data_IF_965600295925
#
_entry.id   IF_965600295925
#
_cell.length_a   1.000
_cell.length_b   1.000
_cell.length_c   1.000
_cell.angle_alpha   90.00
_cell.angle_beta   90.00
_cell.angle_gamma   90.00
#
_symmetry.space_group_name_H-M   'P 1'
#
loop_
_entity.id
_entity.type
_entity.pdbx_description
1 polymer ?
#
# COMPACT_ATOMS: atom_id res chain seq x y z
N UNK A 1 -3.90 33.83 -2.75
CA UNK A 1 -4.00 33.16 -4.13
C UNK A 1 -2.87 31.90 -3.96
N UNK A 2 -1.58 32.56 -4.96
CA UNK A 2 -0.65 31.82 -5.28
C UNK A 2 0.10 31.09 -4.38
N UNK A 3 0.35 31.21 -3.13
CA UNK A 3 1.05 30.91 -1.97
C UNK A 3 0.13 29.75 -1.42
N UNK A 4 -1.27 29.43 -1.63
CA UNK A 4 -1.79 28.63 -1.09
C UNK A 4 -1.82 26.97 -1.89
N UNK A 5 -1.90 27.59 -3.64
CA UNK A 5 -1.61 26.98 -4.18
C UNK A 5 0.05 25.88 -3.90
N UNK A 6 0.66 26.71 -3.92
CA UNK A 6 2.25 26.82 -4.00
C UNK A 6 2.03 25.20 -2.86
N UNK A 7 1.52 25.63 -1.48
CA UNK A 7 1.27 24.85 -0.40
C UNK A 7 0.86 23.65 -0.38
N UNK A 8 0.01 23.42 -1.44
CA UNK A 8 -0.84 22.56 -1.51
C UNK A 8 -0.18 21.33 -2.58
N UNK A 9 0.33 22.33 -3.14
CA UNK A 9 0.72 21.06 -5.07
C UNK A 9 1.90 20.79 -4.63
N UNK A 10 2.93 22.00 -3.88
CA UNK A 10 4.33 21.04 -4.19
C UNK A 10 4.54 20.23 -2.78
N UNK A 11 4.05 19.66 -1.67
CA UNK A 11 3.85 18.58 -0.81
C UNK A 11 3.79 17.77 -1.26
N UNK A 12 2.32 17.68 -2.51
CA UNK A 12 1.61 16.68 -2.88
C UNK A 12 2.24 16.27 -3.59
N UNK A 13 3.11 16.91 -4.86
CA UNK A 13 4.06 16.73 -5.96
C UNK A 13 5.24 16.02 -5.22
N UNK A 14 5.78 16.45 -4.67
CA UNK A 14 6.62 15.78 -4.01
C UNK A 14 6.47 13.88 -3.17
N UNK A 15 5.22 14.32 -2.28
CA UNK A 15 4.71 12.70 -1.69
C UNK A 15 4.69 11.82 -3.20
N UNK A 16 3.99 11.78 -4.37
CA UNK A 16 3.87 11.61 -5.18
C UNK A 16 5.11 10.57 -6.16
N UNK A 17 6.15 11.60 -5.99
CA UNK A 17 7.36 11.59 -6.61
C UNK A 17 8.45 10.30 -6.28
N UNK A 18 7.67 10.85 -4.68
CA UNK A 18 9.07 9.87 -3.27
C UNK A 18 8.55 8.32 -3.54
N UNK A 19 6.75 8.41 -3.50
CA UNK A 19 6.37 7.13 -3.37
C UNK A 19 6.28 6.38 -4.53
N UNK A 20 6.06 6.85 -5.62
CA UNK A 20 5.80 6.23 -6.80
C UNK A 20 7.49 5.57 -7.60
N UNK A 21 8.38 6.70 -7.59
CA UNK A 21 9.22 7.16 -8.52
C UNK A 21 10.52 6.27 -7.56
N UNK A 22 10.57 6.69 -6.59
CA UNK A 22 11.95 6.44 -5.39
C UNK A 22 11.93 5.14 -4.76
N UNK A 23 10.79 5.59 -3.77
CA UNK A 23 10.42 4.39 -2.73
C UNK A 23 9.62 3.15 -3.42
N UNK A 24 9.10 2.56 -4.16
CA UNK A 24 8.24 1.89 -4.71
C UNK A 24 9.27 0.77 -5.58
N UNK A 25 10.40 1.49 -6.40
CA UNK A 25 11.33 0.73 -7.54
C UNK A 25 12.57 0.35 -6.14
N UNK A 26 12.93 1.45 -5.42
CA UNK A 26 13.48 0.94 -4.21
C UNK A 26 13.38 -0.20 -3.52
N UNK A 27 12.16 -0.60 -2.57
CA UNK A 27 11.91 -1.46 -2.07
C UNK A 27 11.70 -2.93 -2.81
N UNK A 28 11.02 -2.99 -4.14
CA UNK A 28 11.19 -4.22 -4.87
C UNK A 28 12.24 -4.84 -5.32
N UNK A 29 13.34 -3.81 -5.63
CA UNK A 29 14.83 -4.61 -5.69
C UNK A 29 15.19 -4.75 -4.31
N UNK A 30 15.20 -3.78 -3.26
CA UNK A 30 16.03 -4.04 -1.88
C UNK A 30 15.22 -5.24 -1.26
N UNK A 31 14.18 -5.69 -1.41
CA UNK A 31 13.69 -6.90 -0.55
C UNK A 31 14.45 -7.96 -1.36
N UNK A 32 14.64 -7.96 -2.70
CA UNK A 32 15.26 -8.68 -3.42
C UNK A 32 16.78 -9.33 -3.11
N UNK A 33 17.52 -7.99 -2.71
CA UNK A 33 18.63 -8.57 -2.22
C UNK A 33 18.99 -8.23 -1.07
N UNK A 34 18.23 -7.99 0.50
CA UNK A 34 18.39 -7.85 1.37
C UNK A 34 17.31 -8.73 2.18
N UNK A 35 17.87 -9.78 3.13
CA UNK A 35 17.42 -11.23 4.30
C UNK A 35 16.11 -10.40 4.94
N UNK A 36 16.89 -9.38 5.47
CA UNK A 36 16.18 -8.44 6.34
C UNK A 36 14.73 -7.62 6.61
N UNK A 37 15.24 -7.37 4.91
CA UNK A 37 14.32 -6.51 4.49
C UNK A 37 12.96 -7.51 3.79
N UNK A 38 13.42 -8.40 3.48
CA UNK A 38 12.04 -9.40 2.69
C UNK A 38 12.01 -9.94 4.08
N UNK A 39 12.34 -10.36 5.95
CA UNK A 39 11.88 -10.61 6.79
C UNK A 39 10.58 -9.64 7.32
N UNK A 40 11.10 -8.21 7.35
CA UNK A 40 10.15 -7.25 7.39
C UNK A 40 9.13 -6.72 7.17
N UNK A 41 9.42 -7.01 5.80
CA UNK A 41 7.80 -6.53 4.95
C UNK A 41 7.34 -8.21 4.26
N UNK A 42 7.46 -8.77 4.71
CA UNK A 42 6.60 -10.40 5.00
C UNK A 42 5.37 -10.43 5.70
N UNK A 43 5.01 -11.09 4.81
CA UNK A 43 3.43 -11.73 5.53
C UNK A 43 3.55 -11.92 6.94
N UNK A 44 2.69 -11.44 8.25
CA UNK A 44 2.89 -11.40 9.16
C UNK A 44 1.82 -12.04 9.37
N UNK A 45 1.39 -12.60 10.97
CA UNK A 45 0.96 -13.79 11.37
C UNK A 45 -0.80 -13.29 11.37
N UNK A 46 -1.21 -12.13 11.63
CA UNK A 46 -2.56 -12.18 11.34
C UNK A 46 -3.18 -12.24 9.58
N UNK A 47 -2.24 -11.38 8.87
CA UNK A 47 -2.47 -11.59 7.63
C UNK A 47 -2.44 -12.93 7.28
N UNK A 48 -1.46 -13.82 7.55
CA UNK A 48 -1.59 -15.47 7.58
C UNK A 48 -2.46 -15.77 7.89
N UNK A 49 -3.70 -15.40 9.05
CA UNK A 49 -4.85 -15.90 9.24
C UNK A 49 -6.23 -15.38 8.51
N UNK A 50 -5.74 -14.37 7.91
CA UNK A 50 -6.64 -13.97 6.99
C UNK A 50 -6.76 -14.38 5.56
N UNK A 51 -5.60 -14.76 4.88
CA UNK A 51 -4.95 -15.48 3.68
C UNK A 51 -6.02 -16.93 4.15
N UNK A 52 -5.69 -17.37 5.30
CA UNK A 52 -6.31 -19.00 5.66
C UNK A 52 -7.69 -18.74 5.65
N UNK A 53 -8.75 -17.20 5.89
CA UNK A 53 -10.17 -17.37 6.08
C UNK A 53 -10.43 -17.41 4.39
N UNK A 54 -9.53 -16.83 3.75
CA UNK A 54 -10.18 -16.40 2.18
C UNK A 54 -9.55 -18.15 1.35
N UNK A 55 -9.09 -18.74 1.61
CA UNK A 55 -8.48 -20.11 0.79
C UNK A 55 -9.73 -20.93 1.46
N UNK A 56 -10.29 -21.05 2.52
CA UNK A 56 -11.34 -22.03 3.41
C UNK A 56 -12.63 -21.67 2.64
N UNK A 57 -12.63 -20.20 2.50
CA UNK A 57 -13.97 -19.88 1.45
C UNK A 57 -13.50 -20.20 -0.01
N UNK A 58 -12.43 -19.88 -0.62
CA UNK A 58 -12.50 -20.56 -1.96
C UNK A 58 -12.63 -21.69 -1.88
N UNK A 59 -11.97 -23.13 -1.35
CA UNK A 59 -12.19 -24.75 -1.35
C UNK A 59 -13.77 -24.63 -0.96
N UNK A 60 -14.53 -23.84 -0.48
CA UNK A 60 -16.24 -24.13 -0.44
C UNK A 60 -16.49 -23.51 -1.26
N UNK A 61 -16.28 -22.45 -1.88
CA UNK A 61 -16.42 -22.06 -3.34
C UNK A 61 -16.29 -23.48 -4.49
N UNK A 62 -15.69 -24.10 -4.62
CA UNK A 62 -15.40 -25.23 -5.66
C UNK A 62 -16.20 -26.48 -5.43
N UNK A 63 -16.03 -26.77 -3.85
CA UNK A 63 -17.17 -27.87 -3.47
C UNK A 63 -19.06 -27.40 -3.89
N UNK A 64 -19.07 -26.38 -3.50
CA UNK A 64 -20.68 -25.46 -3.87
C UNK A 64 -20.78 -25.37 -5.60
N UNK A 65 -19.56 -25.33 -6.38
CA UNK A 65 -20.32 -25.37 -7.53
C UNK A 65 -20.10 -27.04 -8.44
N UNK A 66 -19.51 -27.35 -7.90
CA UNK A 66 -19.42 -28.63 -8.03
C UNK A 66 -21.06 -29.62 -7.57
N UNK A 67 -21.36 -29.50 -6.31
CA UNK A 67 -22.58 -29.54 -5.75
C UNK A 67 -23.44 -29.53 -6.60
N UNK A 68 -23.67 -27.80 -7.48
CA UNK A 68 -24.85 -27.24 -7.85
C UNK A 68 -25.27 -28.04 -9.74
N UNK A 69 -23.97 -28.77 -9.69
CA UNK A 69 -23.19 -29.14 -11.13
C UNK A 69 -22.69 -28.20 -12.37
N UNK A 70 -22.61 -26.79 -11.41
CA UNK A 70 -21.96 -25.66 -12.38
C UNK A 70 -20.60 -25.97 -13.09
N UNK A 71 -19.99 -26.90 -12.33
CA UNK A 71 -18.46 -27.72 -12.96
C UNK A 71 -18.20 -28.88 -12.49
N UNK A 72 -17.51 -29.93 -13.19
CA UNK A 72 -17.06 -31.26 -13.06
C UNK A 72 -16.37 -30.85 -11.50
N UNK A 73 -16.64 -32.16 -10.65
CA UNK A 73 -15.70 -32.62 -9.66
C UNK A 73 -13.95 -32.79 -10.58
N UNK A 74 -13.47 -31.70 -8.91
CA UNK A 74 -11.97 -31.43 -9.32
C UNK A 74 -11.18 -32.71 -8.43
N UNK A 75 -10.36 -32.98 -9.40
CA UNK A 75 -9.72 -34.12 -8.80
C UNK A 75 -8.61 -33.60 -7.66
N UNK A 76 -8.49 -34.61 -6.65
CA UNK A 76 -8.04 -34.11 -5.08
C UNK A 76 -6.42 -33.41 -5.77
N UNK A 77 -5.85 -33.57 -6.36
CA UNK A 77 -4.53 -33.15 -7.37
C UNK A 77 -4.98 -31.74 -7.99
N UNK A 78 -6.09 -31.85 -8.53
CA UNK A 78 -6.24 -30.59 -9.37
C UNK A 78 -6.84 -29.22 -8.49
N UNK A 79 -7.29 -29.79 -7.42
CA UNK A 79 -8.05 -29.08 -6.07
C UNK A 79 -6.85 -28.64 -5.25
N UNK A 80 -5.96 -29.05 -4.98
CA UNK A 80 -4.33 -28.92 -4.51
C UNK A 80 -3.80 -28.14 -5.07
N UNK A 81 -3.77 -28.29 -6.34
CA UNK A 81 -3.01 -27.17 -7.44
C UNK A 81 -3.27 -25.46 -7.31
N UNK A 82 -5.03 -25.98 -7.77
CA UNK A 82 -5.55 -24.41 -7.45
C UNK A 82 -5.28 -23.27 -6.36
N UNK A 83 -5.48 -24.16 -4.91
CA UNK A 83 -5.55 -23.61 -3.85
C UNK A 83 -3.97 -23.49 -3.34
N UNK A 84 -2.90 -23.94 -4.17
CA UNK A 84 -1.68 -23.35 -3.92
C UNK A 84 -1.16 -22.54 -4.70
N UNK A 85 -1.95 -22.18 -5.64
CA UNK A 85 -1.48 -20.96 -6.61
C UNK A 85 -2.62 -20.10 -5.92
N UNK A 86 -3.81 -20.26 -5.66
CA UNK A 86 -4.25 -19.06 -4.62
C UNK A 86 -3.43 -18.67 -3.48
N UNK A 87 -2.79 -19.54 -2.96
CA UNK A 87 -1.94 -19.08 -1.77
C UNK A 87 -0.95 -18.59 -2.05
N UNK A 88 0.00 -19.01 -3.62
CA UNK A 88 0.50 -18.00 -3.62
C UNK A 88 0.81 -16.19 -4.11
N UNK A 89 -0.42 -16.23 -5.19
CA UNK A 89 -0.91 -15.62 -5.34
C UNK A 89 -1.15 -14.21 -3.98
N UNK A 90 -2.06 -14.72 -3.19
CA UNK A 90 -2.45 -14.12 -1.62
C UNK A 90 -1.24 -13.53 -1.11
N UNK A 91 -0.52 -14.04 -0.64
CA UNK A 91 1.02 -14.00 -0.61
C UNK A 91 1.86 -13.01 -1.18
N UNK A 92 1.91 -13.09 -2.55
CA UNK A 92 2.36 -11.84 -3.41
C UNK A 92 1.88 -10.54 -3.21
N UNK A 93 0.52 -10.41 -3.01
CA UNK A 93 -0.60 -9.54 -2.84
C UNK A 93 0.06 -9.00 -1.41
N UNK A 94 -0.20 -9.93 -0.40
CA UNK A 94 -0.17 -9.08 0.50
C UNK A 94 1.04 -8.58 1.01
N UNK A 95 2.23 -9.33 0.33
CA UNK A 95 3.68 -8.58 0.55
C UNK A 95 3.87 -7.04 -0.17
N UNK A 96 2.52 -7.12 -1.49
CA UNK A 96 2.75 -5.82 -2.10
C UNK A 96 2.26 -4.88 -1.43
N UNK A 97 1.27 -5.18 -0.90
CA UNK A 97 0.43 -4.75 0.27
C UNK A 97 1.20 -3.91 1.52
N UNK A 98 2.08 -4.74 1.71
CA UNK A 98 3.04 -4.14 2.74
C UNK A 98 4.16 -3.33 2.66
N UNK A 99 4.47 -3.20 1.04
CA UNK A 99 5.38 -2.41 0.85
C UNK A 99 5.53 -1.18 0.27
N UNK A 100 3.61 -1.31 -0.19
CA UNK A 100 2.81 0.08 -0.25
C UNK A 100 3.01 0.25 1.00
N UNK A 101 2.10 -0.10 2.09
CA UNK A 101 2.29 0.79 3.52
C UNK A 101 3.53 1.32 3.79
N UNK A 102 4.46 0.85 3.91
CA UNK A 102 5.58 1.03 4.24
C UNK A 102 5.97 2.47 3.23
N UNK A 103 5.66 2.21 1.96
CA UNK A 103 6.16 3.42 1.08
C UNK A 103 5.14 4.62 1.37
N UNK A 104 3.66 4.31 1.64
CA UNK A 104 2.93 5.63 1.96
C UNK A 104 3.68 6.29 3.41
N UNK A 105 3.71 5.70 4.80
CA UNK A 105 4.62 6.10 5.71
C UNK A 105 5.54 6.78 5.26
N UNK A 106 6.69 6.58 4.56
CA UNK A 106 8.09 7.30 4.13
C UNK A 106 7.80 8.66 3.18
N UNK A 107 6.98 8.50 2.33
CA UNK A 107 6.18 9.90 1.60
C UNK A 107 5.31 11.04 2.29
N UNK A 108 4.62 10.14 3.15
CA UNK A 108 3.59 11.10 4.08
C UNK A 108 4.80 11.87 5.05
N UNK A 109 5.68 11.60 5.65
CA UNK A 109 6.66 11.62 5.99
C UNK A 109 7.30 13.43 5.37
N UNK A 110 7.82 12.56 4.12
CA UNK A 110 8.30 13.88 3.35
C UNK A 110 7.47 14.87 3.18
N UNK A 111 6.29 14.55 3.13
CA UNK A 111 5.27 15.75 2.42
C UNK A 111 4.84 16.53 4.25
N UNK A 112 5.28 15.81 5.44
CA UNK A 112 4.87 16.57 6.23
C UNK A 112 6.55 17.30 6.78
N UNK A 113 7.71 16.58 6.21
CA UNK A 113 8.76 17.67 6.64
C UNK A 113 8.68 18.89 5.49
N UNK A 114 8.29 18.66 4.13
CA UNK A 114 8.36 19.38 2.70
C UNK A 114 7.03 20.54 3.39
N UNK A 115 5.96 20.86 3.77
CA UNK A 115 5.21 21.03 4.13
C UNK A 115 5.61 22.57 5.45
N UNK A 116 6.59 21.58 6.47
CA UNK A 116 6.94 22.17 7.49
C UNK A 116 7.69 23.48 7.26
N UNK A 117 8.75 22.70 6.12
CA UNK A 117 9.75 23.46 5.64
C UNK A 117 8.96 24.66 4.98
N UNK A 118 8.36 24.39 3.53
CA UNK A 118 7.47 25.74 3.19
C UNK A 118 7.04 26.35 4.43
N UNK A 119 6.20 26.16 4.91
CA UNK A 119 5.65 27.08 6.45
C UNK A 119 6.73 27.83 6.91
N UNK A 120 7.67 27.36 7.61
CA UNK A 120 8.87 27.58 8.65
C UNK A 120 10.06 28.78 7.44
N UNK A 121 9.48 28.91 6.45
CA UNK A 121 10.03 29.68 5.45
C UNK A 121 9.70 30.95 4.89
N UNK A 122 8.01 30.90 4.84
CA UNK A 122 7.14 31.65 4.57
C UNK A 122 6.61 32.18 5.53
N UNK A 123 6.62 32.83 6.70
CA UNK A 123 5.83 33.34 7.78
C UNK A 123 5.06 34.41 7.24
N UNK A 124 5.68 35.20 6.73
CA UNK A 124 5.46 36.38 5.90
C UNK A 124 4.05 36.58 5.36
N UNK A 125 4.23 35.48 4.16
CA UNK A 125 2.96 34.85 3.35
C UNK A 125 1.61 34.24 4.31
N UNK A 126 2.41 33.44 5.58
CA UNK A 126 1.34 33.00 6.85
C UNK A 126 0.42 34.34 7.20
N UNK A 127 1.49 35.07 7.93
CA UNK A 127 0.91 36.48 8.50
C UNK A 127 -0.26 36.84 7.52
N UNK A 128 -0.13 37.35 5.91
CA UNK A 128 -0.77 37.85 5.46
C UNK A 128 -2.34 37.12 5.31
N UNK A 129 -2.38 35.93 5.23
CA UNK A 129 -3.41 35.25 5.19
C UNK A 129 -4.30 35.09 6.43
N UNK A 130 -3.83 34.79 7.89
CA UNK A 130 -4.15 35.45 8.83
C UNK A 130 -5.32 36.74 9.23
N UNK A 131 -4.43 37.85 8.68
CA UNK A 131 -4.57 39.06 8.64
C UNK A 131 -5.90 38.77 7.72
N UNK A 132 -5.73 38.38 6.81
CA UNK A 132 -7.04 38.74 5.28
C UNK A 132 -8.05 37.76 5.98
N UNK A 133 -8.14 36.52 6.41
CA UNK A 133 -9.23 36.09 7.56
C UNK A 133 -9.95 36.29 8.31
N UNK A 134 -8.78 37.65 9.50
CA UNK A 134 -9.80 38.05 10.34
C UNK A 134 -10.33 39.13 10.36
N UNK A 135 -10.38 39.99 9.16
CA UNK A 135 -10.93 41.26 7.89
C UNK A 135 -12.34 40.75 7.79
N UNK A 136 -12.63 39.88 7.26
CA UNK A 136 -13.77 39.27 7.06
C UNK A 136 -14.42 38.75 8.28
#
# INVERSE_FOLDING_TARGET
>A
AKFLAILIIIPWALDFMVHDYVLMPFLDRYVKTVPLAAQVLDVRRHQKLEMVKELKVERARYRFEEEIGKSPPLSDEEAWLELRHKALELRDEWRLENRRAFANIWSDMVFGISLFLILYFNQSSIAEIYRLQNYK
#
